data_IF_057735022617
#
_entry.id   IF_057735022617
#
_cell.length_a   1.000
_cell.length_b   1.000
_cell.length_c   1.000
_cell.angle_alpha   90.00
_cell.angle_beta   90.00
_cell.angle_gamma   90.00
#
_symmetry.space_group_name_H-M   'P 1'
#
loop_
_entity.id
_entity.type
_entity.pdbx_description
1 polymer ?
#
# COMPACT_ATOMS: atom_id res chain seq x y z
N UNK A 1 6.46 6.65 78.41
CA UNK A 1 5.69 5.91 77.36
C UNK A 1 4.12 6.72 76.92
N UNK A 2 4.74 7.08 75.82
CA UNK A 2 3.51 7.46 75.40
C UNK A 2 3.34 7.38 73.90
N UNK A 3 2.54 6.60 73.25
CA UNK A 3 2.75 6.14 71.80
C UNK A 3 2.36 7.05 70.98
N UNK A 4 2.59 7.70 69.90
CA UNK A 4 2.14 8.37 69.14
C UNK A 4 1.86 7.30 67.93
N UNK A 5 0.91 7.22 67.82
CA UNK A 5 -0.21 7.02 66.12
C UNK A 5 0.17 7.34 65.41
N UNK A 6 0.67 8.29 63.88
CA UNK A 6 0.55 8.81 63.16
C UNK A 6 -0.21 8.24 62.03
N UNK A 7 -1.20 8.36 61.59
CA UNK A 7 -1.97 7.67 60.59
C UNK A 7 -1.44 7.49 58.97
N UNK A 8 -1.31 6.41 58.58
CA UNK A 8 -0.85 6.31 57.25
C UNK A 8 -1.91 6.40 56.72
N UNK A 9 -2.02 7.63 56.14
CA UNK A 9 -2.85 7.23 54.42
C UNK A 9 -2.23 6.76 53.36
N UNK A 10 -2.75 5.93 53.18
CA UNK A 10 -3.11 4.57 51.89
C UNK A 10 -3.47 5.44 51.09
N UNK A 11 -2.56 6.40 50.36
CA UNK A 11 -3.61 6.99 48.85
C UNK A 11 -3.73 5.75 48.04
N UNK A 12 -4.59 4.51 48.47
CA UNK A 12 -5.61 3.37 47.51
C UNK A 12 -5.98 4.75 46.08
N UNK A 13 -5.48 5.22 45.53
CA UNK A 13 -5.54 5.72 44.01
C UNK A 13 -6.30 3.98 43.26
N UNK A 14 -7.81 4.15 43.35
CA UNK A 14 -8.42 3.80 42.95
C UNK A 14 -8.37 3.99 41.06
N UNK A 15 -7.28 3.06 40.34
CA UNK A 15 -7.03 3.25 39.09
C UNK A 15 -8.64 2.78 39.00
N UNK A 16 -9.27 3.27 38.05
CA UNK A 16 -10.88 3.03 37.46
C UNK A 16 -9.99 2.43 36.25
N UNK A 17 -9.74 1.25 35.79
CA UNK A 17 -9.43 0.86 34.68
C UNK A 17 -11.10 1.06 33.93
N UNK A 18 -11.19 1.36 32.90
CA UNK A 18 -12.02 1.43 31.96
C UNK A 18 -12.45 -0.16 31.23
N UNK A 19 -12.99 -1.18 32.05
CA UNK A 19 -13.58 -2.34 31.55
C UNK A 19 -13.77 -2.62 30.02
N UNK A 20 -13.37 -3.14 29.35
CA UNK A 20 -14.20 -3.50 28.21
C UNK A 20 -15.51 -4.30 27.95
N UNK A 21 -16.37 -3.90 27.79
CA UNK A 21 -17.86 -4.93 27.22
C UNK A 21 -17.76 -5.54 27.10
N UNK A 22 -16.61 -6.27 26.09
CA UNK A 22 -16.51 -8.11 25.86
C UNK A 22 -15.03 -8.27 26.16
N UNK A 23 -15.36 -9.48 26.40
CA UNK A 23 -14.12 -10.47 27.05
C UNK A 23 -13.31 -10.82 25.48
N UNK A 24 -11.88 -11.85 25.80
CA UNK A 24 -10.71 -12.28 24.49
C UNK A 24 -11.73 -13.35 24.06
N UNK A 25 -12.08 -14.06 24.91
CA UNK A 25 -12.94 -15.56 24.67
C UNK A 25 -13.86 -14.92 23.99
N UNK A 26 -14.90 -13.44 23.81
CA UNK A 26 -15.62 -13.50 22.35
C UNK A 26 -15.49 -12.68 21.43
N UNK A 27 -14.11 -11.94 21.91
CA UNK A 27 -13.94 -11.15 20.40
C UNK A 27 -12.88 -12.11 19.59
N UNK A 28 -12.00 -13.51 19.79
CA UNK A 28 -12.01 -14.63 19.46
C UNK A 28 -13.02 -15.37 18.61
N UNK A 29 -14.02 -15.54 19.01
CA UNK A 29 -15.03 -16.24 18.34
C UNK A 29 -16.09 -15.43 17.58
N UNK A 30 -15.88 -13.75 17.72
CA UNK A 30 -16.68 -12.96 16.86
C UNK A 30 -15.98 -12.45 15.45
N UNK A 31 -17.12 -12.15 14.29
CA UNK A 31 -16.44 -11.74 13.50
C UNK A 31 -17.15 -10.38 13.25
N UNK A 32 -17.74 -9.70 14.08
CA UNK A 32 -18.64 -8.38 14.52
C UNK A 32 -17.04 -7.54 14.47
N UNK A 33 -17.33 -6.57 13.52
CA UNK A 33 -16.50 -5.43 13.72
C UNK A 33 -16.08 -4.38 14.70
N UNK A 34 -17.95 -4.41 15.49
CA UNK A 34 -17.87 -3.47 16.39
C UNK A 34 -17.52 -4.33 17.90
N UNK A 35 -18.06 -5.25 18.19
CA UNK A 35 -17.43 -6.17 18.91
C UNK A 35 -15.75 -6.18 18.97
N UNK A 36 -14.62 -6.59 18.07
CA UNK A 36 -13.82 -6.37 17.60
C UNK A 36 -12.99 -5.24 18.29
N UNK A 37 -13.70 -3.78 17.46
CA UNK A 37 -13.46 -2.87 17.44
C UNK A 37 -13.51 -1.84 19.23
N UNK A 38 -14.63 -2.26 19.86
CA UNK A 38 -14.82 -2.03 21.43
C UNK A 38 -14.27 -2.51 22.11
N UNK A 39 -13.71 -3.94 21.89
CA UNK A 39 -12.26 -4.69 22.58
C UNK A 39 -11.26 -4.17 22.73
N UNK A 40 -10.36 -3.48 21.34
CA UNK A 40 -9.25 -2.82 21.20
C UNK A 40 -9.51 -1.34 21.70
N UNK A 41 -10.27 -0.68 21.59
CA UNK A 41 -10.43 0.92 22.11
C UNK A 41 -10.58 0.85 23.90
N UNK A 42 -10.85 -0.01 24.35
CA UNK A 42 -10.89 -0.35 26.02
C UNK A 42 -9.71 -0.92 26.36
N UNK A 43 -8.96 -1.35 25.86
CA UNK A 43 -7.97 -2.18 25.97
C UNK A 43 -6.61 -1.86 25.45
N UNK A 44 -6.12 -1.09 25.42
CA UNK A 44 -4.80 -0.39 24.02
C UNK A 44 -3.78 -1.34 24.80
N UNK A 45 -3.35 -1.03 25.97
CA UNK A 45 -1.98 -2.41 25.87
C UNK A 45 -2.36 -3.57 26.53
N UNK A 46 -3.42 -4.30 26.21
CA UNK A 46 -3.73 -5.37 26.34
C UNK A 46 -2.88 -6.60 25.59
N UNK A 47 -2.08 -7.43 25.92
CA UNK A 47 -1.54 -8.43 24.81
C UNK A 47 -1.85 -9.06 24.19
N UNK A 48 -3.32 -9.17 23.73
CA UNK A 48 -3.76 -9.78 22.53
C UNK A 48 -4.37 -8.57 21.92
N UNK A 49 -4.54 -7.34 22.02
CA UNK A 49 -4.63 -5.80 21.19
C UNK A 49 -4.42 -6.05 19.72
N UNK A 50 -2.69 -6.38 19.43
CA UNK A 50 -2.58 -6.06 18.61
C UNK A 50 -2.54 -7.77 17.41
N UNK A 51 -3.18 -8.61 18.23
CA UNK A 51 -3.82 -9.77 17.21
C UNK A 51 -5.53 -9.15 16.67
N UNK A 52 -5.86 -9.03 17.58
CA UNK A 52 -7.31 -8.28 17.64
C UNK A 52 -7.23 -7.14 16.70
N UNK A 53 -6.32 -6.18 16.52
CA UNK A 53 -6.18 -5.12 15.60
C UNK A 53 -6.10 -5.65 14.05
N UNK A 54 -5.13 -6.78 14.06
CA UNK A 54 -4.95 -7.83 12.55
C UNK A 54 -6.41 -8.20 12.45
N UNK A 55 -7.11 -8.68 13.26
CA UNK A 55 -8.21 -9.26 12.96
C UNK A 55 -9.40 -8.62 12.38
N UNK A 56 -9.58 -7.42 12.85
CA UNK A 56 -10.35 -6.19 12.53
C UNK A 56 -10.26 -5.69 10.73
N UNK A 57 -8.82 -5.70 10.92
CA UNK A 57 -8.14 -4.92 9.48
C UNK A 57 -8.74 -5.84 8.28
N UNK A 58 -8.45 -7.70 8.72
CA UNK A 58 -8.91 -8.91 8.11
C UNK A 58 -10.73 -8.74 7.66
N UNK A 59 -11.05 -9.05 8.34
CA UNK A 59 -12.79 -8.76 8.63
C UNK A 59 -12.90 -7.46 7.78
N UNK A 60 -12.93 -6.25 7.92
CA UNK A 60 -13.04 -4.95 7.38
C UNK A 60 -13.32 -5.04 5.59
N UNK A 61 -11.96 -5.89 5.19
CA UNK A 61 -11.77 -6.07 4.09
C UNK A 61 -12.23 -7.20 3.25
N UNK A 62 -12.94 -8.32 4.23
CA UNK A 62 -13.38 -8.89 3.57
C UNK A 62 -15.74 -8.32 3.24
N UNK A 63 -15.63 -8.16 4.41
CA UNK A 63 -17.29 -7.56 3.97
C UNK A 63 -17.49 -6.65 3.42
N UNK A 64 -16.15 -5.81 2.55
CA UNK A 64 -16.84 -4.88 1.14
C UNK A 64 -16.81 -5.68 -0.02
N UNK A 65 -18.09 -5.76 -0.55
CA UNK A 65 -18.73 -5.84 -1.91
C UNK A 65 -18.01 -5.16 -2.85
N UNK A 66 -17.26 -6.07 -4.08
CA UNK A 66 -16.62 -5.29 -5.30
C UNK A 66 -16.99 -3.95 -5.40
N UNK A 67 -17.96 -3.65 -5.38
CA UNK A 67 -18.40 -1.93 -5.70
C UNK A 67 -17.47 -0.74 -4.94
N UNK A 68 -17.93 -1.62 -3.34
CA UNK A 68 -16.92 -0.40 -2.90
C UNK A 68 -15.45 -0.27 -2.70
N UNK A 69 -15.14 -1.47 -3.01
CA UNK A 69 -13.56 -1.41 -3.27
C UNK A 69 -12.91 -0.61 -4.65
N UNK A 70 -13.63 -0.19 -5.30
CA UNK A 70 -13.98 0.57 -6.57
C UNK A 70 -14.35 1.93 -6.09
N UNK A 71 -14.13 2.75 -5.05
CA UNK A 71 -14.88 3.83 -5.20
C UNK A 71 -13.59 4.92 -4.57
N UNK A 72 -12.63 3.98 -3.90
CA UNK A 72 -11.58 5.04 -3.17
C UNK A 72 -10.31 5.04 -4.25
N UNK A 73 -10.13 4.63 -5.26
CA UNK A 73 -8.75 4.32 -5.62
C UNK A 73 -9.20 3.99 -7.65
N UNK A 74 -10.30 4.63 -8.19
CA UNK A 74 -10.05 4.13 -9.50
C UNK A 74 -8.93 5.06 -10.05
N UNK A 75 -8.04 4.53 -10.42
CA UNK A 75 -6.93 4.64 -11.40
C UNK A 75 -7.35 5.92 -12.87
N UNK A 76 -6.74 6.91 -13.63
CA UNK A 76 -6.86 7.63 -14.38
C UNK A 76 -6.35 6.85 -15.36
N UNK A 77 -6.27 5.85 -16.72
CA UNK A 77 -5.79 5.19 -17.35
C UNK A 77 -5.44 6.24 -18.62
N UNK A 78 -4.99 6.80 -18.93
CA UNK A 78 -4.58 7.45 -19.92
C UNK A 78 -3.86 6.91 -20.93
N UNK A 79 -4.35 6.69 -22.19
CA UNK A 79 -2.88 5.41 -23.34
C UNK A 79 -1.87 6.89 -23.35
N UNK A 80 -0.89 6.65 -23.38
CA UNK A 80 0.31 7.55 -23.55
C UNK A 80 0.37 8.00 -24.65
N UNK A 81 0.40 9.02 -24.61
CA UNK A 81 0.77 10.06 -26.05
C UNK A 81 2.57 10.24 -26.08
N UNK A 82 2.77 8.80 -27.08
CA UNK A 82 4.53 8.73 -27.07
C UNK A 82 5.59 10.18 -26.98
N UNK A 83 4.92 10.96 -27.40
CA UNK A 83 6.04 12.69 -27.18
C UNK A 83 5.53 13.01 -25.91
N UNK A 84 4.74 13.09 -24.80
CA UNK A 84 4.75 13.44 -23.51
C UNK A 84 5.51 12.34 -22.41
N UNK A 85 6.04 10.86 -22.80
CA UNK A 85 6.58 9.82 -22.52
C UNK A 85 8.22 10.53 -22.34
N UNK A 86 8.37 10.70 -24.01
CA UNK A 86 9.77 11.38 -24.04
C UNK A 86 10.48 12.25 -23.56
N UNK A 87 9.78 13.18 -23.27
CA UNK A 87 9.54 14.71 -22.73
C UNK A 87 10.05 14.39 -21.18
N UNK A 88 9.24 13.31 -20.52
CA UNK A 88 9.46 13.15 -19.03
C UNK A 88 10.45 12.00 -18.87
N UNK A 89 11.25 11.10 -19.74
CA UNK A 89 11.90 10.53 -19.25
C UNK A 89 13.35 11.19 -20.07
N UNK A 90 13.97 12.34 -20.88
CA UNK A 90 14.30 13.14 -21.07
C UNK A 90 14.90 13.86 -19.87
N UNK A 91 13.56 14.55 -19.23
CA UNK A 91 13.54 15.20 -18.11
C UNK A 91 14.48 14.87 -16.96
N UNK A 92 14.09 13.09 -16.68
CA UNK A 92 14.35 12.53 -15.55
C UNK A 92 15.84 12.46 -15.69
N UNK A 93 16.28 12.15 -16.57
CA UNK A 93 18.06 12.01 -17.38
C UNK A 93 18.75 13.03 -16.88
N UNK A 94 18.09 14.58 -17.21
CA UNK A 94 18.84 15.39 -17.14
C UNK A 94 18.93 15.91 -15.38
N UNK A 95 18.16 15.01 -14.64
CA UNK A 95 18.20 15.52 -13.36
C UNK A 95 18.99 14.76 -12.68
N UNK A 96 19.04 13.53 -13.07
CA UNK A 96 19.96 12.89 -11.83
C UNK A 96 21.24 12.13 -12.43
N UNK A 97 21.93 13.10 -13.21
CA UNK A 97 23.60 13.22 -13.14
C UNK A 97 24.07 11.90 -13.33
N UNK A 98 24.01 11.11 -14.60
CA UNK A 98 25.48 10.45 -15.21
C UNK A 98 25.40 9.04 -13.96
N UNK A 99 24.64 8.71 -12.72
CA UNK A 99 25.11 7.47 -12.20
C UNK A 99 23.93 6.77 -11.58
N UNK A 100 22.69 6.62 -12.68
CA UNK A 100 21.77 6.05 -11.72
C UNK A 100 21.00 5.17 -13.55
N UNK A 101 21.36 3.76 -13.26
CA UNK A 101 21.07 3.14 -14.69
C UNK A 101 20.65 3.55 -16.36
N UNK A 102 22.10 4.13 -16.64
CA UNK A 102 21.92 4.14 -18.33
C UNK A 102 21.45 3.38 -19.41
N UNK A 103 21.94 1.87 -19.07
CA UNK A 103 21.26 1.12 -19.77
C UNK A 103 19.87 0.19 -19.44
N UNK A 104 19.23 0.44 -18.95
CA UNK A 104 18.11 0.55 -18.43
C UNK A 104 17.12 1.54 -19.33
N UNK A 105 17.81 2.71 -19.19
CA UNK A 105 16.83 3.83 -19.83
C UNK A 105 17.13 4.09 -21.55
N UNK A 106 18.45 3.15 -21.60
CA UNK A 106 19.02 3.80 -23.29
C UNK A 106 18.30 2.37 -23.93
N UNK A 107 17.99 1.18 -23.43
CA UNK A 107 16.98 0.39 -23.45
C UNK A 107 15.41 0.42 -23.82
N UNK A 108 14.70 1.26 -22.86
CA UNK A 108 13.99 1.65 -22.49
C UNK A 108 13.51 3.11 -23.95
N UNK A 109 14.80 3.51 -23.98
CA UNK A 109 14.52 4.74 -25.30
C UNK A 109 14.81 3.85 -26.65
N UNK A 110 15.41 3.01 -26.66
CA UNK A 110 15.55 2.06 -28.08
C UNK A 110 14.28 1.30 -28.15
N UNK A 111 13.47 0.71 -27.38
CA UNK A 111 12.28 -0.17 -27.25
C UNK A 111 11.62 0.85 -27.45
N UNK A 112 11.20 2.06 -27.56
CA UNK A 112 10.04 3.06 -27.22
C UNK A 112 10.07 3.22 -28.49
N UNK A 113 11.41 3.59 -28.84
CA UNK A 113 11.57 4.06 -30.96
C UNK A 113 11.90 2.88 -31.87
N UNK A 114 11.83 1.69 -31.77
CA UNK A 114 11.78 0.26 -32.20
C UNK A 114 10.33 0.12 -32.06
N UNK A 115 9.11 0.39 -33.39
CA UNK A 115 7.70 -0.31 -33.22
C UNK A 115 7.72 -1.33 -33.62
N UNK A 116 8.12 -2.73 -33.47
CA UNK A 116 8.08 -3.60 -33.13
C UNK A 116 6.87 -4.18 -32.67
N UNK A 117 5.66 -4.58 -33.66
CA UNK A 117 4.45 -4.91 -32.72
C UNK A 117 4.70 -6.69 -32.10
N UNK A 118 5.84 -7.30 -32.96
CA UNK A 118 5.80 -8.56 -32.75
C UNK A 118 6.62 -8.87 -31.57
N UNK A 119 6.94 -7.91 -30.77
CA UNK A 119 8.05 -7.48 -29.78
C UNK A 119 7.24 -8.79 -28.21
N UNK A 120 7.77 -9.79 -27.82
CA UNK A 120 7.26 -10.54 -26.44
C UNK A 120 7.14 -9.48 -25.17
N UNK A 121 8.05 -8.11 -25.33
CA UNK A 121 8.21 -7.66 -24.08
C UNK A 121 7.74 -6.12 -24.56
N UNK A 122 7.11 -5.52 -23.29
CA UNK A 122 6.58 -3.88 -22.94
C UNK A 122 6.88 -3.54 -21.53
N UNK A 123 7.01 -2.38 -21.91
CA UNK A 123 7.24 -1.28 -20.65
C UNK A 123 6.12 -1.09 -19.82
N UNK A 124 6.42 -1.19 -18.61
CA UNK A 124 5.41 -0.44 -17.45
C UNK A 124 6.37 0.65 -16.84
N UNK A 125 5.68 1.65 -17.29
CA UNK A 125 5.82 3.17 -16.04
C UNK A 125 5.11 2.91 -15.33
N UNK A 126 5.34 3.27 -13.76
CA UNK A 126 4.52 3.18 -12.59
C UNK A 126 4.91 5.11 -12.04
N UNK A 127 4.42 5.98 -12.05
CA UNK A 127 4.19 6.85 -11.26
C UNK A 127 3.85 7.05 -9.82
N UNK A 128 4.80 7.81 -8.93
CA UNK A 128 3.90 7.64 -7.44
C UNK A 128 3.55 8.83 -7.32
N UNK A 129 2.56 9.01 -7.24
CA UNK A 129 1.49 10.54 -7.10
C UNK A 129 1.52 10.83 -5.43
N UNK A 130 2.32 9.94 -4.57
CA UNK A 130 1.73 9.70 -3.06
C UNK A 130 3.03 10.02 -2.43
N UNK A 131 2.83 10.47 -1.24
CA UNK A 131 3.74 11.31 -0.12
C UNK A 131 5.00 9.76 0.36
N UNK A 132 4.02 8.42 -0.31
CA UNK A 132 4.69 7.42 0.52
C UNK A 132 5.57 6.62 0.03
N UNK A 133 7.01 5.90 0.32
CA UNK A 133 7.68 5.12 -0.70
C UNK A 133 6.83 3.78 -1.20
N UNK A 134 6.74 3.19 -2.29
CA UNK A 134 5.78 2.50 -2.67
C UNK A 134 6.61 1.30 -2.81
N UNK A 135 5.99 0.04 -2.63
CA UNK A 135 7.02 -1.40 -3.35
C UNK A 135 5.42 -2.21 -4.06
N UNK A 136 5.75 -1.65 -5.44
CA UNK A 136 4.51 -2.66 -6.27
C UNK A 136 5.20 -3.86 -6.94
N UNK A 137 3.79 -4.64 -6.44
CA UNK A 137 4.10 -6.19 -6.68
C UNK A 137 3.21 -6.74 -8.04
N UNK A 138 4.00 -6.81 -9.25
CA UNK A 138 3.60 -7.40 -10.49
C UNK A 138 3.31 -8.60 -10.43
N UNK A 139 2.44 -9.30 -10.56
CA UNK A 139 2.04 -11.20 -10.58
C UNK A 139 1.40 -11.30 -11.68
N UNK A 140 2.66 -12.30 -12.64
CA UNK A 140 2.09 -12.71 -13.92
C UNK A 140 2.56 -14.09 -14.39
N UNK A 141 3.32 -13.93 -15.78
CA UNK A 141 4.34 -15.24 -16.14
C UNK A 141 5.36 -15.33 -14.80
N UNK A 142 5.81 -14.00 -14.51
CA UNK A 142 6.95 -13.45 -13.47
C UNK A 142 6.16 -13.05 -12.41
N UNK A 143 6.89 -12.60 -11.11
CA UNK A 143 6.89 -11.83 -10.24
C UNK A 143 7.93 -10.48 -10.18
N UNK A 144 7.59 -9.69 -10.04
CA UNK A 144 8.42 -8.62 -10.30
C UNK A 144 8.28 -7.49 -8.89
N UNK A 145 9.04 -6.50 -7.96
CA UNK A 145 8.75 -6.33 -7.06
C UNK A 145 9.43 -4.76 -7.16
N UNK A 146 9.12 -3.50 -7.47
CA UNK A 146 9.47 -2.44 -7.74
C UNK A 146 9.37 -1.09 -6.68
N UNK A 147 10.49 -0.89 -6.45
CA UNK A 147 10.76 0.32 -5.01
C UNK A 147 10.19 1.59 -6.20
N UNK A 148 9.12 2.28 -5.39
CA UNK A 148 8.94 3.75 -5.84
C UNK A 148 8.79 4.69 -5.11
N UNK A 149 10.13 5.10 -4.62
CA UNK A 149 9.98 6.23 -4.00
C UNK A 149 9.09 7.56 -3.75
N UNK A 150 8.45 8.14 -2.76
CA UNK A 150 7.67 8.75 -2.37
C UNK A 150 7.86 10.44 -3.46
N UNK A 151 6.39 10.67 -4.54
CA UNK A 151 6.19 11.66 -5.60
C UNK A 151 7.66 11.03 -7.06
N UNK A 152 7.79 9.96 -7.57
CA UNK A 152 9.04 9.21 -8.07
C UNK A 152 8.48 8.50 -9.13
N UNK A 153 9.10 7.87 -10.33
CA UNK A 153 8.84 7.26 -10.40
C UNK A 153 9.70 5.80 -10.81
N UNK A 154 9.00 4.65 -11.53
CA UNK A 154 10.23 3.81 -11.95
C UNK A 154 9.59 2.69 -13.09
N UNK A 155 10.29 2.28 -13.64
CA UNK A 155 9.82 1.55 -14.99
C UNK A 155 10.20 -0.01 -14.82
N UNK A 156 10.07 -1.03 -15.58
CA UNK A 156 10.62 -2.38 -15.87
C UNK A 156 9.77 -3.04 -16.80
N UNK A 157 10.87 -3.52 -18.03
CA UNK A 157 10.02 -4.37 -18.98
C UNK A 157 9.95 -5.90 -18.26
N UNK A 158 8.48 -6.13 -18.95
CA UNK A 158 7.82 -7.15 -18.85
C UNK A 158 7.48 -8.14 -19.66
N UNK A 159 6.93 -9.70 -20.26
CA UNK A 159 6.31 -9.95 -20.83
C UNK A 159 5.22 -9.54 -21.10
N UNK A 160 4.61 -9.47 -22.28
CA UNK A 160 2.94 -9.08 -22.74
C UNK A 160 2.70 -10.23 -22.07
N UNK A 161 1.33 -9.81 -21.40
CA UNK A 161 -0.17 -10.72 -20.94
C UNK A 161 -0.54 -10.40 -20.11
N UNK A 162 -1.19 -11.13 -18.89
CA UNK A 162 -2.01 -11.03 -17.64
C UNK A 162 -1.16 -10.74 -16.31
N UNK A 163 -1.58 -9.72 -15.83
CA UNK A 163 -0.70 -9.19 -14.77
C UNK A 163 -1.43 -8.61 -13.57
N UNK A 164 -1.35 -9.07 -12.10
CA UNK A 164 -2.27 -8.87 -11.52
C UNK A 164 -1.21 -7.74 -10.35
N UNK A 165 -1.09 -6.52 -10.24
CA UNK A 165 -0.92 -5.36 -9.92
C UNK A 165 -0.92 -4.72 -8.49
N UNK A 166 -0.17 -5.41 -7.39
CA UNK A 166 -0.73 -4.34 -5.93
C UNK A 166 0.17 -4.00 -5.43
N UNK A 167 -0.20 -3.08 -4.78
CA UNK A 167 0.54 -2.35 -3.82
C UNK A 167 -0.07 -1.68 -2.45
N UNK A 168 0.57 -1.03 -1.49
CA UNK A 168 0.16 0.08 -0.78
C UNK A 168 -0.20 1.21 -0.83
N UNK A 169 -0.21 2.12 -0.93
CA UNK A 169 -0.40 4.05 -1.31
C UNK A 169 -0.67 3.95 0.04
N UNK A 170 0.60 3.98 0.74
CA UNK A 170 0.39 4.62 2.14
C UNK A 170 -0.36 3.72 3.06
N UNK A 171 -1.40 4.04 3.26
CA UNK A 171 -2.20 3.00 4.14
C UNK A 171 -3.50 2.58 3.52
N UNK A 172 -3.52 2.52 1.88
CA UNK A 172 -4.75 1.84 0.83
C UNK A 172 -4.48 0.70 0.13
N UNK A 173 -4.51 -0.28 0.31
CA UNK A 173 -4.50 -1.52 -0.41
C UNK A 173 -5.00 -0.77 -2.31
N UNK A 174 -4.17 -1.02 -2.59
CA UNK A 174 -4.44 -1.14 -4.01
C UNK A 174 -4.05 -2.19 -4.61
N UNK A 175 -4.85 -3.03 -5.69
CA UNK A 175 -5.32 -4.19 -6.33
C UNK A 175 -5.62 -3.94 -7.48
N UNK A 176 -5.24 -4.19 -8.81
CA UNK A 176 -5.74 -4.53 -10.29
C UNK A 176 -5.22 -5.44 -11.04
N UNK A 177 -5.91 -5.85 -12.00
CA UNK A 177 -5.74 -6.97 -13.16
C UNK A 177 -5.43 -6.46 -14.51
N UNK A 178 -4.49 -6.54 -15.21
CA UNK A 178 -4.00 -5.58 -16.10
C UNK A 178 -3.69 -6.52 -17.46
N UNK A 179 -4.04 -6.60 -18.71
CA UNK A 179 -3.37 -7.44 -19.71
C UNK A 179 -2.16 -6.35 -20.09
N UNK A 180 -1.00 -6.78 -20.27
CA UNK A 180 0.14 -5.77 -20.51
C UNK A 180 0.04 -6.13 -22.07
N UNK A 181 -0.15 -5.56 -23.00
CA UNK A 181 -0.23 -5.93 -24.42
C UNK A 181 0.84 -5.46 -25.02
N UNK A 182 1.09 -4.11 -24.53
CA UNK A 182 1.44 -2.52 -25.34
C UNK A 182 2.29 -2.31 -24.00
N UNK A 183 3.58 -1.02 -23.84
CA UNK A 183 3.78 0.25 -23.61
C UNK A 183 2.68 1.02 -22.73
N UNK A 184 3.21 0.66 -21.30
CA UNK A 184 1.25 1.25 -20.78
C UNK A 184 2.31 2.54 -19.29
N UNK A 185 1.53 3.40 -19.02
CA UNK A 185 1.65 4.19 -17.55
C UNK A 185 0.68 4.19 -16.72
N UNK A 186 1.11 3.90 -15.19
CA UNK A 186 0.35 3.40 -14.12
C UNK A 186 0.41 4.30 -13.54
N UNK A 187 -0.42 5.38 -12.48
CA UNK A 187 -0.26 6.53 -12.29
C UNK A 187 -1.12 6.09 -10.50
N UNK A 188 -0.23 6.29 -9.44
CA UNK A 188 -1.10 6.18 -8.19
C UNK A 188 -0.75 7.13 -7.95
N UNK A 189 -2.21 7.50 -7.49
CA UNK A 189 -2.79 8.89 -6.65
C UNK A 189 -2.40 8.53 -5.21
N UNK A 190 -2.53 9.72 -3.96
CA UNK A 190 -2.78 9.35 -3.10
C UNK A 190 -4.28 9.06 -2.35
N UNK A 191 -4.53 8.23 -1.75
CA UNK A 191 -5.92 7.41 -1.28
C UNK A 191 -6.22 9.40 -0.84
N UNK A 192 -7.61 9.58 -1.57
CA UNK A 192 -8.47 10.64 -1.40
C UNK A 192 -8.92 10.38 0.31
#
# INVERSE_FOLDING_TARGET
MRKSICFLLLFISFFSYAQSKYTVGQVEKSTDVQVIANFIKFNPDHPRTPEFKRKLFAVMNNDKTPVQQAKVAKPTITPVNKTTLKNEVKKEVAKNGSNANHKGTEDLLNHLFNNDPSSKTAYVLIKNKSKCNLIVKLSGKKFYNLNIPANNENFIMVEKGSYSITTMVCDAKYSSAKNIAKDIVITLNAPK
#
